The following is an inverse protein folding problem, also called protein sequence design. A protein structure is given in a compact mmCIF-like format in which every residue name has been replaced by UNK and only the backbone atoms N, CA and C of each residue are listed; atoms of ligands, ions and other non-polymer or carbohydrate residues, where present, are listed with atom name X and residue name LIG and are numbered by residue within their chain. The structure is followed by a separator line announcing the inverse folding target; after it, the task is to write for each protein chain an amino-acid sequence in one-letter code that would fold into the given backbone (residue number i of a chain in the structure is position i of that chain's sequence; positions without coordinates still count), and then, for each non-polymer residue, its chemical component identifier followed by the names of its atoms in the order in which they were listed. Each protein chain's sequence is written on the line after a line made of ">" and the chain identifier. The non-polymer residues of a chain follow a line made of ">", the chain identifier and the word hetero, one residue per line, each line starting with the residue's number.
data_IF_734582156445
#
_entry.id   IF_734582156445
#
_cell.length_a   1.000
_cell.length_b   1.000
_cell.length_c   1.000
_cell.angle_alpha   90.00
_cell.angle_beta   90.00
_cell.angle_gamma   90.00
#
_symmetry.space_group_name_H-M   'P 1'
#
loop_
_entity.id
_entity.type
_entity.pdbx_description
1 polymer ?
#
# COMPACT_ATOMS: atom_id res chain seq x y z
N UNK A 1 5.31 -19.00 -10.59
CA UNK A 1 6.07 -19.06 -9.94
C UNK A 1 6.43 -17.50 -8.94
N UNK A 2 6.46 -17.91 -8.30
CA UNK A 2 6.25 -16.57 -7.24
C UNK A 2 8.18 -16.24 -7.03
N UNK A 3 7.94 -15.01 -7.80
CA UNK A 3 9.31 -14.45 -7.76
C UNK A 3 9.29 -13.51 -6.45
N UNK A 4 9.49 -13.77 -5.10
CA UNK A 4 9.76 -13.62 -4.37
C UNK A 4 11.11 -12.82 -4.40
N UNK A 5 11.51 -11.32 -4.38
CA UNK A 5 12.65 -10.89 -3.57
C UNK A 5 12.79 -11.56 -2.38
N UNK A 6 13.52 -12.21 -2.38
CA UNK A 6 13.77 -12.82 -0.78
C UNK A 6 14.65 -11.88 -0.48
N UNK A 7 14.28 -10.87 0.47
CA UNK A 7 14.28 -10.06 1.35
C UNK A 7 13.40 -9.80 2.96
N UNK A 8 13.58 -10.80 3.72
CA UNK A 8 12.39 -11.04 5.16
C UNK A 8 11.65 -10.32 5.01
N UNK A 9 10.65 -10.86 5.17
CA UNK A 9 8.94 -10.58 5.82
C UNK A 9 8.98 -9.81 6.76
N UNK A 10 9.10 -8.33 6.86
CA UNK A 10 9.13 -7.63 7.61
C UNK A 10 8.25 -6.92 7.75
N UNK A 11 7.60 -6.48 9.22
CA UNK A 11 6.00 -5.92 9.07
C UNK A 11 6.94 -4.49 10.05
N UNK A 12 6.22 -3.59 9.74
CA UNK A 12 6.58 -2.01 10.43
C UNK A 12 5.95 -2.61 12.31
N UNK A 13 6.58 -2.86 12.79
CA UNK A 13 6.17 -2.00 14.67
C UNK A 13 4.90 -2.73 15.11
N UNK A 14 4.61 -4.28 15.08
CA UNK A 14 3.77 -4.80 15.55
C UNK A 14 3.64 -6.19 15.69
N UNK A 15 4.04 -6.91 15.98
CA UNK A 15 4.01 -8.42 16.24
C UNK A 15 2.34 -9.07 16.57
N UNK A 16 1.90 -7.94 16.35
CA UNK A 16 -0.07 -9.04 17.14
C UNK A 16 -0.95 -7.37 16.41
N UNK A 17 -1.94 -8.26 15.75
CA UNK A 17 -3.33 -7.46 15.12
C UNK A 17 -4.11 -6.75 16.44
N UNK A 18 -4.96 -6.03 16.04
CA UNK A 18 -5.96 -5.32 17.36
C UNK A 18 -6.38 -6.41 18.28
N UNK A 19 -6.85 -7.71 17.57
CA UNK A 19 -7.17 -8.36 18.93
C UNK A 19 -5.87 -8.90 19.45
N UNK A 20 -4.85 -8.82 19.31
CA UNK A 20 -3.67 -9.17 20.34
C UNK A 20 -3.02 -10.68 19.84
N UNK A 21 -3.60 -10.96 18.50
CA UNK A 21 -2.98 -12.27 18.13
C UNK A 21 -2.13 -11.83 17.14
N UNK A 22 -0.46 -12.54 17.61
CA UNK A 22 0.66 -12.80 16.92
C UNK A 22 0.49 -12.76 15.30
N UNK A 23 0.85 -11.67 14.64
CA UNK A 23 1.45 -11.23 13.15
C UNK A 23 2.14 -12.51 13.12
N UNK A 24 2.02 -13.28 12.24
CA UNK A 24 3.18 -13.94 11.32
C UNK A 24 4.52 -12.80 10.35
N UNK A 25 5.30 -13.01 10.82
CA UNK A 25 6.98 -12.53 10.64
C UNK A 25 7.31 -12.25 11.58
N UNK A 26 8.71 -11.38 11.02
CA UNK A 26 9.45 -10.70 11.66
C UNK A 26 9.16 -9.01 11.68
N UNK A 27 9.38 -8.38 12.96
CA UNK A 27 9.01 -6.94 12.96
C UNK A 27 9.97 -6.48 13.08
N UNK A 28 10.55 -5.35 12.37
CA UNK A 28 11.71 -4.23 12.10
C UNK A 28 11.09 -3.23 11.11
N UNK A 29 11.78 -2.02 11.55
CA UNK A 29 11.74 -0.90 11.40
C UNK A 29 12.61 -0.40 10.06
N UNK A 30 13.03 -1.73 9.88
CA UNK A 30 13.14 -1.69 8.17
C UNK A 30 12.24 -2.69 7.61
N UNK A 31 11.50 -2.13 7.26
CA UNK A 31 10.38 -2.76 6.78
C UNK A 31 9.83 -2.37 5.07
N UNK A 32 10.40 -1.19 4.32
CA UNK A 32 9.94 -1.46 3.39
C UNK A 32 10.32 -1.61 2.54
N UNK A 33 9.55 -3.02 2.00
CA UNK A 33 9.56 -3.89 1.01
C UNK A 33 7.97 -4.21 0.22
N UNK A 34 8.12 -4.61 -1.00
CA UNK A 34 7.10 -4.76 -1.56
C UNK A 34 7.09 -6.25 -2.25
N UNK A 35 5.87 -7.09 -2.76
CA UNK A 35 5.86 -8.22 -3.44
C UNK A 35 5.12 -8.18 -4.78
N UNK A 36 5.85 -8.65 -5.92
CA UNK A 36 5.40 -9.20 -6.68
C UNK A 36 4.95 -10.41 -7.13
N UNK A 37 3.80 -9.96 -7.86
CA UNK A 37 2.49 -11.47 -8.17
C UNK A 37 2.76 -11.49 -9.72
N UNK A 38 3.23 -12.06 -10.04
CA UNK A 38 3.53 -12.15 -12.27
C UNK A 38 2.31 -13.51 -12.83
N UNK A 39 1.56 -13.53 -13.78
CA UNK A 39 1.19 -14.18 -14.69
C UNK A 39 2.64 -14.92 -14.77
N UNK A 40 2.22 -16.46 -15.38
CA UNK A 40 3.16 -17.27 -15.55
C UNK A 40 3.71 -17.16 -17.49
N UNK A 41 2.88 -17.16 -18.17
CA UNK A 41 2.52 -16.81 -19.63
C UNK A 41 2.29 -15.27 -20.36
N UNK A 42 2.59 -14.44 -19.19
CA UNK A 42 2.13 -13.21 -20.46
C UNK A 42 2.92 -12.87 -21.59
N UNK A 43 2.27 -12.81 -22.69
CA UNK A 43 2.54 -12.60 -23.98
C UNK A 43 3.17 -10.67 -24.49
N UNK A 44 2.19 -9.56 -23.46
CA UNK A 44 2.83 -8.68 -23.48
C UNK A 44 2.39 -8.15 -22.30
N UNK A 45 2.87 -6.90 -21.79
CA UNK A 45 2.55 -6.21 -20.87
C UNK A 45 1.15 -6.51 -19.87
N UNK A 46 1.53 -6.54 -18.66
CA UNK A 46 -0.07 -6.98 -17.79
C UNK A 46 -0.50 -5.58 -17.09
N UNK A 47 -1.33 -5.01 -17.12
CA UNK A 47 -2.03 -4.12 -16.25
C UNK A 47 -1.45 -4.23 -14.75
N UNK A 48 -0.98 -3.46 -13.77
CA UNK A 48 -0.24 -3.43 -12.55
C UNK A 48 -1.54 -2.98 -11.87
N UNK A 49 -1.88 -3.85 -10.15
CA UNK A 49 -2.57 -3.47 -9.57
C UNK A 49 -2.06 -3.20 -8.55
N UNK A 50 -1.35 -2.03 -7.79
CA UNK A 50 -1.12 -2.01 -6.13
C UNK A 50 -1.91 -2.04 -5.58
N UNK A 51 -1.22 -2.65 -4.06
CA UNK A 51 -2.59 -3.06 -3.26
C UNK A 51 -1.51 -2.72 -2.19
N UNK A 52 -2.18 -2.09 -1.18
CA UNK A 52 -2.01 -1.09 0.08
C UNK A 52 -3.07 -1.87 1.36
N UNK A 53 -2.33 -2.00 2.35
CA UNK A 53 -2.62 -2.91 3.65
C UNK A 53 -3.81 -2.35 4.85
N UNK A 54 -4.61 -2.96 4.69
CA UNK A 54 -5.41 -1.99 6.00
C UNK A 54 -4.55 -2.25 7.51
N UNK A 55 -5.44 -1.77 8.64
CA UNK A 55 -5.02 -2.40 9.91
C UNK A 55 -4.98 -0.82 10.59
N UNK A 56 -5.78 0.28 10.35
CA UNK A 56 -6.20 1.77 11.06
C UNK A 56 -5.08 2.23 11.32
N UNK A 57 -4.15 2.41 10.61
CA UNK A 57 -2.52 3.11 10.34
C UNK A 57 -1.76 2.20 11.24
N UNK A 58 -2.08 1.62 12.17
CA UNK A 58 -1.13 0.77 13.25
C UNK A 58 -0.57 -0.24 13.64
N UNK A 59 -1.05 -1.36 12.46
CA UNK A 59 -0.59 -2.17 12.14
C UNK A 59 -0.54 -3.00 10.39
N UNK A 60 -0.42 -4.06 9.97
CA UNK A 60 -0.59 -4.54 9.01
C UNK A 60 0.85 -4.77 7.66
N UNK A 61 0.63 -5.56 7.04
CA UNK A 61 1.50 -5.98 6.06
C UNK A 61 1.32 -6.50 4.71
N UNK A 62 1.87 -5.82 3.66
CA UNK A 62 2.23 -6.68 2.03
C UNK A 62 1.93 -8.07 2.23
N UNK A 63 1.79 -9.03 3.22
CA UNK A 63 2.38 -10.28 3.55
C UNK A 63 0.85 -10.49 3.45
N UNK A 64 -0.12 -10.01 4.20
CA UNK A 64 -1.48 -10.76 4.21
C UNK A 64 -2.52 -10.72 3.41
N UNK A 65 -2.36 -10.10 1.80
CA UNK A 65 -2.51 -10.38 0.50
C UNK A 65 -1.72 -11.22 -0.20
N UNK A 66 -2.07 -12.31 -0.54
CA UNK A 66 -1.53 -13.35 -1.63
C UNK A 66 -2.12 -13.20 -2.96
N UNK A 67 -1.62 -11.91 -3.98
CA UNK A 67 -1.59 -11.46 -4.88
C UNK A 67 -1.71 -12.89 -6.13
N UNK A 68 -1.15 -14.11 -5.67
CA UNK A 68 -1.23 -15.51 -6.82
C UNK A 68 -1.70 -15.41 -7.72
N UNK A 69 -3.13 -15.67 -6.49
CA UNK A 69 -4.61 -15.93 -7.52
C UNK A 69 -4.73 -15.35 -8.80
N UNK A 70 -5.00 -13.97 -8.13
CA UNK A 70 -5.42 -13.17 -8.53
C UNK A 70 -4.33 -12.72 -10.15
N UNK A 71 -3.43 -12.67 -10.34
CA UNK A 71 -2.46 -12.48 -10.52
C UNK A 71 -2.33 -13.45 -12.10
N UNK A 72 -2.45 -15.12 -11.27
CA UNK A 72 -2.96 -16.23 -12.61
C UNK A 72 -4.15 -15.94 -13.50
N UNK A 73 -5.36 -15.67 -12.49
CA UNK A 73 -6.52 -15.50 -13.61
C UNK A 73 -6.73 -14.67 -14.14
N UNK A 74 -6.26 -13.15 -13.33
CA UNK A 74 -7.17 -11.83 -14.76
C UNK A 74 -5.90 -11.77 -15.54
N UNK A 75 -4.68 -12.00 -15.31
CA UNK A 75 -3.57 -11.67 -16.11
C UNK A 75 -2.97 -10.28 -15.46
N UNK A 76 -3.17 -10.29 -14.25
CA UNK A 76 -2.84 -8.81 -13.73
C UNK A 76 -1.13 -8.91 -13.09
N UNK A 77 -0.30 -8.14 -13.10
CA UNK A 77 0.92 -7.88 -12.18
C UNK A 77 -0.42 -7.45 -10.66
N UNK A 78 0.12 -8.40 -9.53
CA UNK A 78 -0.11 -7.77 -8.83
C UNK A 78 1.41 -7.33 -7.46
N UNK A 79 1.05 -5.70 -7.00
CA UNK A 79 2.25 -5.33 -6.41
C UNK A 79 1.34 -5.46 -4.99
N UNK A 80 2.04 -6.02 -3.93
CA UNK A 80 1.74 -5.89 -2.35
C UNK A 80 3.10 -4.72 -1.53
N UNK A 81 2.80 -3.67 -1.26
CA UNK A 81 3.35 -3.14 -0.52
C UNK A 81 3.70 -2.61 0.94
N UNK A 82 4.63 -2.21 1.94
CA UNK A 82 4.52 -1.91 3.15
C UNK A 82 4.52 -0.37 3.03
N UNK A 83 3.77 0.11 4.32
CA UNK A 83 4.69 1.43 4.67
C UNK A 83 4.50 1.87 6.03
N UNK A 84 5.17 3.14 6.30
CA UNK A 84 4.74 3.28 7.50
C UNK A 84 3.66 3.65 8.41
N UNK A 85 3.78 2.97 9.23
CA UNK A 85 2.42 3.01 10.18
C UNK A 85 2.93 3.28 11.76
N UNK A 86 1.53 3.59 12.55
CA UNK A 86 1.79 4.29 13.63
C UNK A 86 2.38 5.72 13.52
N UNK A 87 2.97 5.81 14.60
CA UNK A 87 4.24 7.05 14.90
C UNK A 87 4.89 7.16 14.11
N UNK A 88 5.52 6.08 13.52
CA UNK A 88 6.58 6.54 12.64
C UNK A 88 6.30 6.84 10.89
N UNK A 89 4.92 6.47 10.61
CA UNK A 89 4.20 6.60 9.34
C UNK A 89 3.63 8.78 9.59
N UNK A 90 2.94 8.96 10.77
CA UNK A 90 1.94 9.69 10.62
C UNK A 90 2.11 10.78 11.70
N UNK A 91 3.07 10.80 12.42
CA UNK A 91 2.79 11.67 13.71
C UNK A 91 4.11 12.99 12.73
N UNK A 92 3.57 13.93 13.76
CA UNK A 92 4.54 15.38 12.98
C UNK A 92 5.30 15.62 13.95
N UNK A 93 6.62 15.84 13.84
CA UNK A 93 7.70 15.84 14.34
C UNK A 93 8.69 16.84 13.98
N UNK A 94 7.96 17.94 13.44
CA UNK A 94 8.32 19.43 12.99
C UNK A 94 8.49 20.30 13.53
N UNK A 95 7.85 20.18 14.82
CA UNK A 95 8.43 21.25 15.91
C UNK A 95 9.33 20.98 16.68
N UNK A 96 10.19 19.62 16.44
CA UNK A 96 11.64 19.06 16.68
C UNK A 96 12.77 19.85 15.65
N UNK A 97 12.75 20.52 14.57
CA UNK A 97 13.31 21.00 13.13
C UNK A 97 12.89 21.09 12.37
N UNK A 98 13.87 21.39 11.03
CA UNK A 98 13.13 21.84 10.18
C UNK A 98 13.45 19.98 9.30
N UNK A 99 14.53 19.26 9.62
CA UNK A 99 14.65 17.94 9.15
C UNK A 99 13.30 17.07 9.42
N UNK A 100 12.91 17.26 10.01
CA UNK A 100 11.17 16.71 10.59
C UNK A 100 9.93 17.03 9.47
N UNK A 101 10.10 18.37 8.88
CA UNK A 101 8.84 18.38 8.20
C UNK A 101 8.46 17.52 7.23
N UNK A 102 7.11 17.22 7.50
CA UNK A 102 6.35 16.23 6.52
C UNK A 102 6.50 14.54 7.14
N UNK A 103 7.17 15.04 8.38
CA UNK A 103 6.81 13.72 8.81
C UNK A 103 5.91 13.46 9.47
N UNK A 104 4.56 14.01 9.18
CA UNK A 104 3.00 13.61 9.26
C UNK A 104 2.47 12.67 8.86
N UNK A 105 3.17 12.82 7.46
CA UNK A 105 2.63 11.97 5.90
C UNK A 105 3.88 11.14 5.40
N UNK A 106 5.14 10.58 6.17
CA UNK A 106 5.80 9.62 6.18
C UNK A 106 5.27 8.26 5.69
N UNK A 107 3.75 7.85 6.12
CA UNK A 107 3.57 6.52 4.97
C UNK A 107 2.89 6.81 3.88
N UNK A 108 2.69 8.23 3.74
CA UNK A 108 2.31 8.50 1.81
C UNK A 108 3.26 8.48 0.59
N UNK A 109 4.34 9.28 2.00
CA UNK A 109 5.59 9.10 1.20
C UNK A 109 6.30 7.81 0.55
N UNK A 110 6.16 6.94 1.73
CA UNK A 110 6.49 5.46 1.19
C UNK A 110 5.82 4.76 -0.12
N UNK A 111 4.36 5.08 0.39
CA UNK A 111 3.20 4.61 -1.05
C UNK A 111 4.23 5.68 -2.44
N UNK A 112 4.53 6.73 -2.21
CA UNK A 112 4.73 7.67 -3.38
C UNK A 112 6.47 6.69 -3.77
N UNK A 113 7.02 6.44 -2.99
CA UNK A 113 8.57 5.95 -3.47
C UNK A 113 7.75 4.70 -3.81
N UNK A 114 7.46 4.25 -3.46
CA UNK A 114 7.07 2.55 -4.11
C UNK A 114 6.12 2.36 -5.41
N UNK A 115 5.37 3.49 -5.77
CA UNK A 115 5.01 3.83 -7.18
C UNK A 115 6.09 4.25 -7.92
N UNK A 116 6.75 5.01 -7.51
CA UNK A 116 8.23 5.75 -8.19
C UNK A 116 8.44 4.09 -8.89
N UNK A 117 8.85 3.80 -7.36
CA UNK A 117 9.67 2.27 -8.03
C UNK A 117 9.29 1.47 -8.95
N UNK A 118 7.65 1.07 -8.96
CA UNK A 118 6.95 0.39 -10.12
C UNK A 118 7.04 1.04 -11.82
N UNK A 119 7.10 2.56 -11.55
CA UNK A 119 7.06 3.44 -12.69
C UNK A 119 8.78 3.02 -13.73
N UNK A 120 9.82 3.22 -12.54
CA UNK A 120 10.67 2.75 -13.33
C UNK A 120 11.27 1.38 -13.55
N UNK A 121 10.53 0.41 -12.55
CA UNK A 121 11.18 -1.44 -12.84
C UNK A 121 10.07 -2.12 -13.40
N UNK A 122 8.84 -1.44 -13.42
CA UNK A 122 7.66 -3.24 -13.19
C UNK A 122 7.78 -3.95 -14.84
N UNK A 123 8.31 -3.10 -15.41
CA UNK A 123 8.08 -3.66 -16.91
C UNK A 123 9.12 -4.99 -17.09
N UNK A 124 10.10 -4.80 -16.33
CA UNK A 124 11.34 -5.92 -16.01
C UNK A 124 10.28 -7.20 -15.68
N UNK A 125 9.45 -7.02 -14.80
CA UNK A 125 8.53 -7.96 -14.36
C UNK A 125 7.23 -8.42 -15.00
N UNK A 126 7.24 -7.53 -16.01
CA UNK A 126 5.70 -8.25 -17.22
C UNK A 126 5.12 -6.97 -17.10
N UNK A 127 4.76 -5.99 -16.09
CA UNK A 127 3.84 -5.30 -15.81
C UNK A 127 4.07 -3.78 -16.32
N UNK A 128 2.95 -3.35 -17.21
CA UNK A 128 2.40 -2.13 -17.64
C UNK A 128 2.83 -0.96 -16.84
N UNK A 129 3.90 -0.10 -16.83
CA UNK A 129 3.91 1.31 -16.49
C UNK A 129 2.81 2.09 -16.46
N UNK A 130 2.22 2.13 -17.60
CA UNK A 130 1.27 2.80 -18.48
C UNK A 130 0.09 3.07 -17.70
N UNK A 131 0.00 1.58 -17.13
CA UNK A 131 -1.43 1.04 -16.59
C UNK A 131 -1.41 0.57 -15.09
N UNK A 132 -1.18 1.66 -14.12
CA UNK A 132 -1.34 1.14 -12.93
C UNK A 132 -2.80 1.56 -12.84
N UNK A 133 -3.02 0.64 -11.39
CA UNK A 133 -4.38 1.15 -10.28
C UNK A 133 -3.70 0.70 -9.04
N UNK A 134 -3.90 1.44 -8.29
CA UNK A 134 -3.86 1.75 -7.05
C UNK A 134 -4.96 1.23 -6.52
N UNK A 135 -4.85 0.27 -5.18
CA UNK A 135 -5.76 -0.31 -4.32
C UNK A 135 -5.94 -0.30 -2.91
N UNK A 136 -6.40 -0.33 -2.46
CA UNK A 136 -6.33 -1.24 -0.75
C UNK A 136 -7.56 -0.69 0.18
N UNK A 137 -7.84 -1.47 0.80
CA UNK A 137 -8.80 -1.73 2.01
C UNK A 137 -9.20 -0.95 3.36
N UNK A 138 -9.96 -0.65 3.58
CA UNK A 138 -9.80 -0.02 5.07
C UNK A 138 -8.64 1.56 5.27
N UNK A 139 -7.67 1.18 6.34
CA UNK A 139 -6.66 2.11 6.15
C UNK A 139 -5.99 2.31 4.84
N UNK A 140 -5.66 1.06 4.27
CA UNK A 140 -5.34 1.13 2.79
C UNK A 140 -5.82 1.69 1.64
N UNK A 141 -7.44 1.37 2.23
CA UNK A 141 -8.46 2.51 1.21
C UNK A 141 -8.32 3.54 1.01
N UNK A 142 -8.27 4.76 2.51
CA UNK A 142 -7.97 5.56 2.86
C UNK A 142 -6.30 6.51 2.44
N UNK A 143 -5.54 5.33 2.55
CA UNK A 143 -4.06 5.69 1.58
C UNK A 143 -4.39 5.70 0.40
N UNK A 144 -4.99 5.19 -0.24
CA UNK A 144 -5.66 5.38 -1.74
C UNK A 144 -6.11 6.31 -2.11
N UNK A 145 -7.36 7.16 -1.37
CA UNK A 145 -7.55 8.48 -1.32
C UNK A 145 -6.96 9.56 -1.09
N UNK A 146 -5.83 9.31 -0.02
CA UNK A 146 -4.88 10.67 -0.16
C UNK A 146 -3.85 10.80 -1.06
N UNK A 147 -3.58 9.77 -1.80
CA UNK A 147 -2.56 9.45 -3.15
C UNK A 147 -3.38 10.45 -4.16
N UNK A 148 -4.94 10.46 -3.99
CA UNK A 148 -5.67 11.03 -5.55
C UNK A 148 -5.58 12.82 -4.92
N UNK A 149 -4.88 13.09 -3.96
CA UNK A 149 -4.55 14.65 -3.19
C UNK A 149 -3.39 14.77 -3.30
N UNK A 150 -1.94 13.79 -3.71
CA UNK A 150 -1.03 14.69 -3.75
C UNK A 150 -0.77 14.08 -5.15
N UNK A 151 -0.56 15.85 -5.37
CA UNK A 151 0.28 16.16 -6.92
C UNK A 151 1.73 15.52 -7.10
N UNK A 152 2.49 15.22 -6.45
CA UNK A 152 3.68 14.44 -6.57
C UNK A 152 2.89 12.65 -7.02
N UNK A 153 2.01 12.54 -6.65
CA UNK A 153 1.55 10.81 -7.40
C UNK A 153 0.98 10.75 -8.61
N UNK A 154 0.27 12.02 -9.30
CA UNK A 154 -0.64 11.74 -10.34
C UNK A 154 0.10 11.47 -11.57
N UNK A 155 1.13 11.68 -11.94
CA UNK A 155 2.03 10.91 -12.87
C UNK A 155 2.34 9.21 -12.72
N UNK A 156 2.06 8.65 -11.45
CA UNK A 156 2.52 7.02 -10.76
C UNK A 156 1.61 6.38 -11.02
N UNK A 157 -0.11 6.81 -10.87
CA UNK A 157 -0.73 5.80 -10.89
C UNK A 157 -2.24 6.34 -12.52
N UNK A 158 -3.15 5.72 -13.24
CA UNK A 158 -4.20 5.69 -13.52
C UNK A 158 -5.33 5.42 -13.36
N UNK A 159 -5.26 4.75 -12.21
CA UNK A 159 -6.77 4.30 -11.86
C UNK A 159 -6.79 4.21 -10.28
N UNK A 160 -7.53 4.21 -9.62
CA UNK A 160 -7.84 3.75 -8.03
C UNK A 160 -8.87 2.77 -7.96
N UNK A 161 -8.74 2.26 -6.34
CA UNK A 161 -10.24 1.54 -6.03
C UNK A 161 -9.48 1.29 -4.32
N UNK A 162 -10.65 2.78 -3.91
CA UNK A 162 -11.08 2.33 -2.38
C UNK A 162 -11.99 1.62 -1.79
N UNK A 163 -11.43 0.53 -1.20
CA UNK A 163 -12.79 -0.23 -0.47
C UNK A 163 -12.67 -0.20 1.30
N UNK A 164 -13.33 -0.16 1.62
CA UNK A 164 -14.04 0.29 2.94
C UNK A 164 -13.41 1.01 4.00
N UNK A 165 -13.15 2.71 3.21
CA UNK A 165 -12.28 3.79 3.86
C UNK A 165 -13.45 4.33 4.19
N UNK A 166 -13.03 6.08 4.63
CA UNK A 166 -13.56 6.50 5.71
C UNK A 166 -14.60 7.05 5.01
N UNK A 167 -14.99 7.58 3.57
CA UNK A 167 -16.18 7.66 2.88
C UNK A 167 -17.55 6.76 2.89
N UNK A 168 -16.70 5.20 3.17
CA UNK A 168 -17.82 4.31 3.19
C UNK A 168 -18.58 4.68 4.48
N UNK A 169 -17.69 4.86 5.29
CA UNK A 169 -17.91 4.61 6.89
C UNK A 169 -19.13 6.03 7.87
N UNK A 170 -18.90 7.65 7.20
CA UNK A 170 -19.78 8.59 7.29
C UNK A 170 -21.48 7.75 6.79
N UNK A 171 -22.53 7.44 7.50
CA UNK A 171 -23.12 7.46 7.33
C UNK A 171 -23.91 9.06 7.65
N UNK A 172 -24.71 9.82 6.49
CA UNK A 172 -24.96 11.25 7.05
C UNK A 172 -26.43 10.64 8.43
N UNK A 173 -25.83 11.53 9.15
CA UNK A 173 -26.35 10.94 10.16
C UNK A 173 -27.71 12.74 10.08
N UNK A 174 -28.77 11.94 10.06
CA UNK A 174 -30.24 12.06 9.70
C UNK A 174 -30.30 13.11 10.98
N UNK A 175 -30.00 14.44 11.02
CA UNK A 175 -30.97 15.57 11.76
C UNK A 175 -32.10 15.49 11.85
N UNK A 176 -32.39 14.63 12.74
CA UNK A 176 -34.00 14.53 13.19
C UNK A 176 -34.17 15.70 13.69
N UNK A 177 -34.42 16.82 13.32
CA UNK A 177 -35.14 18.21 13.82
C UNK A 177 -36.34 17.71 14.72
N UNK A 178 -36.43 17.83 16.33
CA UNK A 178 -37.43 17.81 16.71
C UNK A 178 -37.90 19.21 16.74
#
# INVERSE_FOLDING_TARGET
>A
LHFLLRRQRQMCIRDRDADGRKIPGKVSEDCLFLNIYKPKNAKKLAPVLVWMHGGAFKHGSANEFDGSVLAAQQQVVVVTLNFRVGAFGFLDFSKFGSEYLGSASNGIQDCILALQWIQDNIEEYGGDPDNVTISGESSGGTMTLGLLGCPSAYSLYHKAIACLSLIHISEPTRHTSI
#
